data_IF_357332697969
#
_entry.id   IF_357332697969
#
_cell.length_a   1.000
_cell.length_b   1.000
_cell.length_c   1.000
_cell.angle_alpha   90.00
_cell.angle_beta   90.00
_cell.angle_gamma   90.00
#
_symmetry.space_group_name_H-M   'P 1'
#
loop_
_entity.id
_entity.type
_entity.pdbx_description
1 polymer ?
#
# COMPACT_ATOMS: atom_id res chain seq x y z
N UNK A 1 -42.56 3.96 -32.79
CA UNK A 1 -41.19 4.10 -32.41
C UNK A 1 -41.10 5.00 -30.63
N UNK A 2 -41.17 3.97 -29.88
CA UNK A 2 -40.87 5.23 -28.41
C UNK A 2 -39.86 4.57 -28.30
N UNK A 3 -38.90 5.62 -27.98
CA UNK A 3 -38.09 5.58 -27.10
C UNK A 3 -38.18 5.00 -25.25
N UNK A 4 -37.18 3.74 -25.39
CA UNK A 4 -37.56 3.71 -24.12
C UNK A 4 -36.60 4.58 -23.12
N UNK A 5 -36.88 6.07 -22.41
CA UNK A 5 -35.68 6.56 -21.53
C UNK A 5 -35.28 5.51 -20.35
N UNK A 6 -33.89 5.20 -20.82
CA UNK A 6 -33.00 4.29 -20.01
C UNK A 6 -33.18 4.47 -18.65
N UNK A 7 -33.22 3.75 -17.82
CA UNK A 7 -33.79 4.01 -16.20
C UNK A 7 -32.30 4.86 -15.77
N UNK A 8 -32.38 5.88 -15.51
CA UNK A 8 -31.44 7.23 -14.71
C UNK A 8 -32.05 6.26 -13.46
N UNK A 9 -30.86 5.82 -12.96
CA UNK A 9 -30.93 5.10 -11.40
C UNK A 9 -30.36 6.53 -10.86
N UNK A 10 -31.77 7.51 -10.30
CA UNK A 10 -31.47 8.63 -9.39
C UNK A 10 -31.47 7.93 -8.21
N UNK A 11 -30.31 7.94 -7.85
CA UNK A 11 -30.09 7.54 -5.85
C UNK A 11 -30.39 8.60 -5.15
N UNK A 12 -31.73 8.42 -4.61
CA UNK A 12 -32.24 9.56 -3.61
C UNK A 12 -30.75 10.44 -2.62
N UNK A 13 -30.64 11.39 -2.41
CA UNK A 13 -29.79 11.57 -1.40
C UNK A 13 -29.71 11.06 0.14
N UNK A 14 -29.25 10.39 0.66
CA UNK A 14 -29.35 10.18 1.95
C UNK A 14 -29.58 11.61 3.00
N UNK A 15 -29.99 11.55 3.72
CA UNK A 15 -30.27 12.93 4.89
C UNK A 15 -28.76 13.68 5.33
N UNK A 16 -27.69 13.18 5.28
CA UNK A 16 -26.71 13.57 5.51
C UNK A 16 -25.66 14.09 4.21
N UNK A 17 -26.48 13.37 3.10
CA UNK A 17 -26.04 14.20 2.05
C UNK A 17 -26.64 15.52 1.22
N UNK A 18 -27.98 15.16 1.73
CA UNK A 18 -28.98 16.43 1.89
C UNK A 18 -28.46 17.23 2.13
N UNK A 19 -28.14 17.51 3.92
CA UNK A 19 -27.34 18.16 4.62
C UNK A 19 -26.03 18.89 4.09
N UNK A 20 -25.81 17.97 4.00
CA UNK A 20 -23.95 18.16 2.92
C UNK A 20 -24.03 19.35 1.74
N UNK A 21 -24.98 18.99 0.87
CA UNK A 21 -25.38 19.68 -0.32
C UNK A 21 -25.82 20.74 -0.38
N UNK A 22 -27.20 20.99 0.54
CA UNK A 22 -27.41 22.56 1.24
C UNK A 22 -26.53 23.30 2.35
N UNK A 23 -25.52 22.70 2.82
CA UNK A 23 -24.17 23.81 3.47
C UNK A 23 -23.02 23.93 2.33
N UNK A 24 -23.26 22.96 1.18
CA UNK A 24 -22.38 23.56 0.23
C UNK A 24 -23.08 24.86 -0.51
N UNK A 25 -24.44 24.37 -1.01
CA UNK A 25 -25.07 25.55 -1.66
C UNK A 25 -25.06 27.05 -0.91
N UNK A 26 -25.05 26.99 0.47
CA UNK A 26 -25.06 28.11 1.24
C UNK A 26 -23.80 28.93 0.97
N UNK A 27 -22.41 27.85 0.97
CA UNK A 27 -20.92 28.52 0.75
C UNK A 27 -20.93 29.29 -0.23
N UNK A 28 -21.73 29.08 -1.24
CA UNK A 28 -21.52 29.32 -2.76
C UNK A 28 -22.60 30.59 -3.21
N UNK A 29 -23.64 30.06 -2.22
CA UNK A 29 -24.87 31.20 -2.62
C UNK A 29 -24.84 32.78 -2.61
N UNK A 30 -23.60 33.31 -2.22
CA UNK A 30 -23.52 34.29 -2.27
C UNK A 30 -22.88 35.09 -4.22
N UNK A 31 -22.05 34.12 -4.94
CA UNK A 31 -21.27 33.91 -5.73
C UNK A 31 -21.78 34.16 -7.01
N UNK A 32 -21.68 34.92 -8.05
CA UNK A 32 -22.38 35.58 -8.98
C UNK A 32 -22.70 34.14 -10.20
N UNK A 33 -21.72 33.11 -10.27
CA UNK A 33 -22.19 31.82 -10.95
C UNK A 33 -23.21 31.28 -9.88
N UNK A 34 -23.76 31.01 -8.72
CA UNK A 34 -24.89 30.88 -8.29
C UNK A 34 -25.82 31.70 -8.35
N UNK A 35 -25.80 33.35 -8.35
CA UNK A 35 -27.04 33.67 -8.66
C UNK A 35 -27.31 33.68 -10.36
N UNK A 36 -26.81 33.60 -11.29
CA UNK A 36 -26.70 33.49 -12.07
C UNK A 36 -27.65 31.93 -12.67
N UNK A 37 -26.76 30.99 -12.11
CA UNK A 37 -27.55 29.72 -12.38
C UNK A 37 -29.31 29.56 -11.54
N UNK A 38 -29.31 30.38 -10.65
CA UNK A 38 -30.74 30.21 -10.47
C UNK A 38 -31.80 31.09 -11.33
N UNK A 39 -31.55 32.23 -12.03
CA UNK A 39 -31.88 32.77 -12.64
C UNK A 39 -32.07 32.47 -14.14
N UNK A 40 -30.81 31.61 -14.38
CA UNK A 40 -31.12 30.71 -16.31
C UNK A 40 -31.46 29.23 -16.06
N UNK A 41 -31.30 28.79 -14.82
CA UNK A 41 -31.70 27.54 -14.22
C UNK A 41 -30.87 26.41 -15.10
N UNK A 42 -30.18 26.72 -16.22
CA UNK A 42 -28.47 26.25 -16.92
C UNK A 42 -27.90 27.55 -17.32
N UNK A 43 -26.27 26.99 -17.33
CA UNK A 43 -25.21 27.94 -17.43
C UNK A 43 -24.93 27.42 -19.03
N UNK A 44 -24.71 28.30 -20.20
CA UNK A 44 -23.79 27.51 -21.08
C UNK A 44 -22.24 28.09 -20.97
N UNK A 45 -22.06 29.42 -20.58
CA UNK A 45 -21.42 29.81 -20.29
C UNK A 45 -20.84 30.62 -18.73
N UNK A 46 -19.44 30.72 -18.30
CA UNK A 46 -19.08 31.82 -16.99
C UNK A 46 -18.17 32.47 -17.76
N UNK A 47 -18.26 33.77 -17.32
CA UNK A 47 -16.63 34.21 -17.58
C UNK A 47 -15.68 34.27 -16.19
N UNK A 48 -14.52 34.51 -16.92
CA UNK A 48 -13.42 33.84 -16.36
C UNK A 48 -13.63 34.36 -14.46
N UNK A 49 -13.96 35.38 -14.63
CA UNK A 49 -14.00 36.58 -13.36
C UNK A 49 -14.68 35.75 -12.27
N UNK A 50 -15.85 35.64 -12.75
CA UNK A 50 -17.24 34.57 -12.38
C UNK A 50 -16.70 33.25 -11.56
N UNK A 51 -15.89 32.80 -12.58
CA UNK A 51 -14.79 31.63 -11.83
C UNK A 51 -14.12 31.55 -11.01
N UNK A 52 -13.56 32.65 -11.12
CA UNK A 52 -12.33 32.90 -10.12
C UNK A 52 -13.31 33.06 -8.78
N UNK A 53 -14.01 34.31 -8.86
CA UNK A 53 -14.90 33.98 -7.56
C UNK A 53 -15.43 32.87 -6.93
N UNK A 54 -16.12 32.26 -8.03
CA UNK A 54 -16.70 30.48 -7.49
C UNK A 54 -15.36 30.19 -6.66
N UNK A 55 -14.76 29.99 -7.41
CA UNK A 55 -13.38 29.12 -7.16
C UNK A 55 -12.84 29.88 -5.77
N UNK A 56 -13.09 30.86 -5.31
CA UNK A 56 -12.41 31.77 -4.27
C UNK A 56 -13.65 30.96 -2.97
N UNK A 57 -14.52 30.61 -2.81
CA UNK A 57 -16.00 30.29 -2.04
C UNK A 57 -16.00 28.87 -2.34
N UNK A 58 -15.28 28.05 -3.22
CA UNK A 58 -15.92 26.27 -3.57
C UNK A 58 -14.45 25.72 -3.30
N UNK A 59 -13.26 26.27 -2.82
CA UNK A 59 -11.94 25.47 -2.74
C UNK A 59 -11.83 24.53 -1.71
N UNK A 60 -10.99 23.75 -2.30
CA UNK A 60 -10.84 22.43 -1.57
C UNK A 60 -9.13 22.79 -0.30
N UNK A 61 -9.16 24.31 -0.74
CA UNK A 61 -7.90 24.63 0.09
C UNK A 61 -8.05 24.35 2.14
N UNK A 62 -7.23 24.87 2.24
CA UNK A 62 -7.48 24.67 4.05
C UNK A 62 -7.60 26.02 4.79
N UNK A 63 -7.42 27.07 3.73
CA UNK A 63 -7.77 28.65 4.64
C UNK A 63 -9.11 28.48 3.99
N UNK A 64 -9.77 28.12 3.15
CA UNK A 64 -11.21 28.35 2.55
C UNK A 64 -12.25 27.10 3.27
N UNK A 65 -11.99 26.12 3.11
CA UNK A 65 -12.83 25.00 4.10
C UNK A 65 -12.73 25.14 5.48
N UNK A 66 -11.76 25.79 6.08
CA UNK A 66 -11.86 26.53 8.10
C UNK A 66 -13.13 27.24 7.59
N UNK A 67 -13.18 28.00 6.89
CA UNK A 67 -14.63 29.27 6.96
C UNK A 67 -16.04 28.41 6.64
N UNK A 68 -15.84 27.26 5.56
CA UNK A 68 -16.98 26.90 4.62
C UNK A 68 -17.75 26.06 5.95
N UNK A 69 -19.24 26.60 5.55
CA UNK A 69 -20.27 26.12 6.01
C UNK A 69 -20.51 24.16 6.25
N UNK A 70 -19.98 23.74 4.83
CA UNK A 70 -20.00 22.15 5.00
C UNK A 70 -18.74 21.46 5.19
N UNK A 71 -17.94 22.19 5.72
CA UNK A 71 -16.71 21.47 6.78
C UNK A 71 -17.42 20.27 7.57
N UNK A 72 -18.26 20.98 8.38
CA UNK A 72 -18.84 20.57 9.42
C UNK A 72 -19.69 18.94 9.29
N UNK A 73 -20.65 19.21 8.40
CA UNK A 73 -21.08 17.62 7.49
C UNK A 73 -20.08 17.12 6.88
N UNK A 74 -18.96 17.56 6.41
CA UNK A 74 -17.18 16.70 6.01
C UNK A 74 -17.13 15.85 7.13
N UNK A 75 -16.72 16.77 8.26
CA UNK A 75 -16.29 16.17 9.12
C UNK A 75 -16.88 14.79 9.50
N UNK A 76 -18.09 15.28 10.10
CA UNK A 76 -19.14 14.22 10.61
C UNK A 76 -19.17 13.14 9.74
N UNK A 77 -19.51 13.33 8.21
CA UNK A 77 -19.58 11.92 6.97
C UNK A 77 -18.26 11.45 6.87
N UNK A 78 -17.00 11.80 7.43
CA UNK A 78 -15.79 11.02 7.68
C UNK A 78 -15.39 10.31 8.77
N UNK A 79 -15.57 11.25 9.89
CA UNK A 79 -15.54 10.30 11.63
C UNK A 79 -16.74 9.41 11.81
N UNK A 80 -18.01 9.75 11.91
CA UNK A 80 -19.05 9.17 11.65
C UNK A 80 -19.17 8.36 13.26
N UNK A 81 -19.36 9.26 14.46
CA UNK A 81 -18.87 9.00 15.80
C UNK A 81 -20.30 8.21 16.21
N UNK A 82 -21.03 8.23 15.27
CA UNK A 82 -22.50 7.86 15.22
C UNK A 82 -22.41 5.88 15.08
N UNK A 83 -21.84 5.60 14.61
CA UNK A 83 -21.45 4.14 13.88
C UNK A 83 -20.40 3.84 14.77
N UNK A 84 -21.06 2.58 15.13
CA UNK A 84 -20.42 1.76 15.97
C UNK A 84 -20.11 0.09 15.29
N UNK A 85 -18.78 -0.85 16.04
CA UNK A 85 -19.06 -2.03 15.31
C UNK A 85 -17.14 -2.13 14.22
N UNK A 86 -16.85 -3.39 15.03
CA UNK A 86 -15.47 -3.26 14.06
C UNK A 86 -15.25 -3.74 12.68
N UNK A 87 -16.42 -4.04 11.95
CA UNK A 87 -16.02 -4.73 10.71
C UNK A 87 -17.34 -3.21 9.79
N UNK A 88 -17.53 -2.10 10.61
CA UNK A 88 -18.27 -1.15 10.18
C UNK A 88 -17.71 -0.43 9.22
N UNK A 89 -17.53 -0.34 7.96
CA UNK A 89 -16.79 0.71 7.18
C UNK A 89 -16.50 2.47 7.38
N UNK A 90 -17.39 2.69 7.94
CA UNK A 90 -17.19 4.17 8.77
C UNK A 90 -16.71 4.11 9.84
N UNK A 91 -16.72 3.26 11.10
CA UNK A 91 -15.62 2.70 12.01
C UNK A 91 -14.04 2.59 11.70
N UNK A 92 -14.08 1.72 10.52
CA UNK A 92 -12.52 1.66 9.97
C UNK A 92 -11.90 2.66 9.52
N UNK A 93 -12.78 3.75 8.59
CA UNK A 93 -12.41 5.15 8.55
C UNK A 93 -11.99 5.88 9.56
N UNK A 94 -12.57 5.84 10.24
CA UNK A 94 -12.42 6.66 11.84
C UNK A 94 -11.02 6.66 12.29
N UNK A 95 -11.36 5.07 12.43
CA UNK A 95 -9.84 4.86 13.03
C UNK A 95 -8.69 4.85 12.39
N UNK A 96 -8.50 4.96 10.73
CA UNK A 96 -7.62 4.83 10.10
C UNK A 96 -7.17 6.56 9.84
N UNK A 97 -8.19 7.63 10.23
CA UNK A 97 -7.87 8.64 10.13
C UNK A 97 -7.46 8.88 11.35
N UNK A 98 -7.86 8.37 12.69
CA UNK A 98 -7.65 8.48 13.92
C UNK A 98 -5.96 8.31 14.05
N UNK A 99 -5.23 7.10 13.37
CA UNK A 99 -4.15 6.52 13.16
C UNK A 99 -3.17 7.56 12.58
N UNK A 100 -3.75 8.50 11.55
CA UNK A 100 -2.74 8.84 11.02
C UNK A 100 -2.85 10.91 11.49
N UNK A 101 -4.17 10.96 12.43
CA UNK A 101 -3.69 12.12 13.40
C UNK A 101 -2.68 11.67 14.74
N UNK A 102 -2.49 10.45 15.00
CA UNK A 102 -1.89 10.23 16.02
C UNK A 102 -0.41 9.95 15.32
N UNK A 103 -0.40 9.84 14.40
CA UNK A 103 1.11 9.74 13.65
C UNK A 103 1.88 11.29 13.41
N UNK A 104 0.78 12.04 12.99
CA UNK A 104 0.99 13.72 12.79
C UNK A 104 1.80 13.87 14.03
N UNK A 105 0.66 13.99 15.32
CA UNK A 105 0.88 13.82 16.56
C UNK A 105 2.55 14.07 16.84
N UNK A 106 2.74 12.77 16.58
CA UNK A 106 4.08 12.31 16.95
C UNK A 106 5.17 12.43 15.90
N UNK A 107 4.93 12.38 14.59
CA UNK A 107 5.90 12.99 14.03
C UNK A 107 6.64 14.30 14.22
N UNK A 108 6.50 15.28 15.22
CA UNK A 108 7.07 16.16 15.60
C UNK A 108 7.75 17.16 14.67
N UNK A 109 8.77 17.68 14.39
CA UNK A 109 9.63 18.92 13.40
C UNK A 109 10.21 18.00 12.41
N UNK A 110 10.04 17.20 11.70
CA UNK A 110 10.16 15.89 10.99
C UNK A 110 9.25 15.56 9.62
N UNK A 111 9.71 15.76 8.15
CA UNK A 111 8.33 16.05 7.23
C UNK A 111 8.02 15.01 6.97
N UNK A 112 6.54 15.04 7.13
CA UNK A 112 5.67 13.71 7.73
C UNK A 112 5.36 13.06 6.26
N UNK A 113 5.14 13.40 4.93
CA UNK A 113 5.03 12.70 3.90
C UNK A 113 5.86 11.47 3.57
N UNK A 114 6.81 11.66 4.04
CA UNK A 114 7.85 10.40 3.57
C UNK A 114 8.22 9.95 4.29
N UNK A 115 7.30 9.50 5.80
CA UNK A 115 7.83 9.01 6.83
C UNK A 115 6.59 7.65 7.47
N UNK A 116 5.67 8.23 6.67
CA UNK A 116 4.49 6.82 6.69
C UNK A 116 4.38 5.85 6.58
N UNK A 117 5.49 5.63 5.43
CA UNK A 117 5.94 4.17 5.45
C UNK A 117 6.86 3.52 6.22
N UNK A 118 7.98 4.40 6.41
CA UNK A 118 8.95 4.25 7.88
C UNK A 118 8.01 3.37 8.91
N UNK A 119 7.68 4.58 9.39
CA UNK A 119 6.46 4.80 10.58
C UNK A 119 5.36 3.23 10.85
N UNK A 120 4.87 2.99 9.33
CA UNK A 120 3.77 2.01 9.42
C UNK A 120 4.32 0.36 9.42
N UNK A 121 5.66 0.88 8.66
CA UNK A 121 6.65 -0.74 8.14
C UNK A 121 7.74 -0.82 9.61
N UNK A 122 8.88 -0.39 10.26
CA UNK A 122 9.41 -0.15 10.77
C UNK A 122 9.43 -0.01 12.36
N UNK A 123 7.94 0.94 12.41
CA UNK A 123 7.43 2.01 13.62
C UNK A 123 8.44 2.43 13.98
N UNK A 124 9.06 3.42 13.13
CA UNK A 124 10.32 4.71 13.38
C UNK A 124 9.55 5.54 12.16
N UNK A 125 9.49 7.12 12.63
CA UNK A 125 9.62 8.04 11.76
C UNK A 125 10.74 8.81 11.87
N UNK A 126 11.44 8.49 12.38
CA UNK A 126 13.42 8.88 12.49
C UNK A 126 14.40 7.80 12.92
N UNK A 127 15.37 8.17 12.47
CA UNK A 127 16.40 7.26 13.44
C UNK A 127 16.54 7.29 14.99
N UNK A 128 16.24 8.10 15.77
CA UNK A 128 16.27 8.04 17.29
C UNK A 128 14.68 8.68 17.48
N UNK A 129 13.67 8.11 16.62
CA UNK A 129 12.55 8.37 16.97
C UNK A 129 11.27 7.74 16.47
N UNK A 130 11.24 6.68 17.75
CA UNK A 130 10.32 5.77 17.62
C UNK A 130 8.69 5.93 17.81
N UNK A 131 8.06 5.50 16.21
CA UNK A 131 6.36 5.43 16.59
C UNK A 131 6.06 4.62 17.75
N UNK A 132 4.94 5.11 18.41
CA UNK A 132 4.17 3.69 19.39
C UNK A 132 3.13 4.50 19.10
N UNK A 133 1.99 3.53 18.34
CA UNK A 133 0.81 4.07 18.96
C UNK A 133 -0.18 3.81 19.97
N UNK A 134 -0.78 4.71 20.31
CA UNK A 134 -1.77 4.97 21.18
C UNK A 134 -2.28 3.38 21.39
N UNK A 135 -2.66 2.76 22.84
CA UNK A 135 -3.44 1.64 23.09
C UNK A 135 -4.44 1.23 21.64
N UNK A 136 -5.48 2.56 21.83
CA UNK A 136 -6.84 2.50 21.22
C UNK A 136 -6.36 2.54 19.91
N UNK A 137 -5.06 2.38 19.21
CA UNK A 137 -5.17 2.51 17.68
C UNK A 137 -4.09 1.18 17.54
N UNK A 138 -3.80 0.76 18.24
CA UNK A 138 -2.41 -0.42 18.56
C UNK A 138 -3.26 -1.33 17.05
N UNK A 139 -3.95 -1.64 17.38
CA UNK A 139 -4.77 -2.71 16.67
C UNK A 139 -4.87 -2.36 14.83
N UNK A 140 -5.09 -1.43 14.64
CA UNK A 140 -5.44 -0.20 13.76
C UNK A 140 -4.51 -0.13 13.05
N UNK A 141 -3.08 0.09 14.05
CA UNK A 141 -1.76 0.25 13.53
C UNK A 141 -1.07 -1.10 12.75
N UNK A 142 -1.73 -1.88 13.27
CA UNK A 142 -0.76 -3.19 12.75
C UNK A 142 -1.57 -3.77 11.51
N UNK A 143 -2.63 -3.61 11.37
CA UNK A 143 -3.66 -3.56 9.93
C UNK A 143 -2.44 -2.92 8.74
N UNK A 144 -2.47 -1.35 9.31
CA UNK A 144 -1.89 -0.71 8.25
C UNK A 144 -0.80 -1.48 8.18
N UNK A 145 0.27 -1.93 9.17
CA UNK A 145 2.05 -2.21 9.08
C UNK A 145 1.75 -3.50 8.03
N UNK A 146 0.43 -4.42 8.59
CA UNK A 146 0.06 -5.57 7.31
C UNK A 146 -0.05 -5.05 6.07
N UNK A 147 -0.10 -3.81 5.65
CA UNK A 147 -0.69 -3.40 4.69
C UNK A 147 0.63 -3.05 3.62
N UNK A 148 1.77 -2.56 4.69
CA UNK A 148 3.12 -2.30 3.98
C UNK A 148 4.29 -3.62 4.04
N UNK A 149 3.76 -4.62 4.89
CA UNK A 149 4.17 -6.23 4.46
C UNK A 149 3.81 -6.65 3.20
N UNK A 150 2.92 -6.30 2.72
CA UNK A 150 1.86 -6.96 1.98
C UNK A 150 2.53 -6.08 0.23
N UNK A 151 2.76 -4.86 0.84
CA UNK A 151 2.99 -4.19 -0.55
C UNK A 151 4.77 -4.50 -0.35
N UNK A 152 5.52 -4.67 0.54
CA UNK A 152 6.93 -5.38 0.26
C UNK A 152 7.07 -6.62 -0.04
N UNK A 153 6.47 -7.04 0.13
CA UNK A 153 5.95 -8.85 -0.13
C UNK A 153 5.85 -8.60 -2.05
N UNK A 154 4.73 -8.03 -2.52
CA UNK A 154 3.82 -8.39 -3.50
C UNK A 154 5.38 -7.10 -4.52
N UNK A 155 5.70 -6.53 -3.95
CA UNK A 155 6.95 -5.59 -4.60
C UNK A 155 8.07 -5.97 -4.98
N UNK A 156 8.64 -7.25 -3.97
CA UNK A 156 9.97 -8.21 -4.39
C UNK A 156 9.69 -9.15 -5.55
N UNK A 157 8.27 -9.71 -5.11
CA UNK A 157 7.75 -10.98 -6.53
C UNK A 157 7.89 -10.45 -7.87
N UNK A 158 7.07 -8.86 -7.75
CA UNK A 158 7.08 -8.51 -8.92
C UNK A 158 8.86 -8.02 -9.58
N UNK A 159 9.58 -7.60 -9.03
CA UNK A 159 10.93 -7.32 -9.22
C UNK A 159 11.26 -8.57 -10.12
N UNK A 160 11.43 -10.13 -9.36
CA UNK A 160 11.64 -11.10 -10.38
C UNK A 160 10.23 -11.66 -11.32
N UNK A 161 9.25 -11.34 -11.57
CA UNK A 161 8.56 -11.40 -12.76
C UNK A 161 9.07 -10.42 -13.36
N UNK A 162 9.36 -9.38 -13.47
CA UNK A 162 10.02 -8.48 -14.31
C UNK A 162 11.26 -8.62 -14.69
N UNK A 163 12.02 -9.13 -14.23
CA UNK A 163 13.05 -9.89 -14.66
C UNK A 163 12.84 -10.71 -15.85
N UNK A 164 12.17 -11.93 -15.62
CA UNK A 164 11.31 -12.69 -16.05
C UNK A 164 10.51 -12.19 -17.66
N UNK A 165 9.96 -11.45 -17.29
CA UNK A 165 9.36 -10.27 -18.85
C UNK A 165 10.11 -9.45 -19.19
N UNK A 166 11.47 -9.28 -19.21
CA UNK A 166 12.24 -8.25 -19.57
C UNK A 166 13.17 -9.04 -20.81
N UNK A 167 13.61 -10.79 -19.88
CA UNK A 167 14.11 -11.49 -20.55
C UNK A 167 13.67 -11.99 -21.96
N UNK A 168 12.30 -12.50 -21.31
CA UNK A 168 11.21 -13.56 -22.26
C UNK A 168 11.14 -12.12 -23.81
N UNK A 169 11.40 -11.05 -23.15
CA UNK A 169 10.71 -9.89 -23.96
C UNK A 169 12.35 -9.77 -25.03
N UNK A 170 13.57 -9.58 -24.67
CA UNK A 170 14.71 -10.13 -25.36
C UNK A 170 14.94 -11.28 -26.45
N UNK A 171 14.00 -12.32 -25.69
CA UNK A 171 14.56 -13.54 -26.51
C UNK A 171 13.66 -14.36 -27.14
N UNK A 172 12.53 -13.46 -27.45
CA UNK A 172 10.93 -13.78 -28.13
C UNK A 172 10.05 -15.13 -27.27
N UNK A 173 11.30 -16.09 -27.24
CA UNK A 173 10.88 -17.55 -26.49
C UNK A 173 11.84 -17.99 -25.70
N UNK A 174 11.39 -18.66 -24.68
CA UNK A 174 12.77 -19.49 -23.82
C UNK A 174 12.23 -20.66 -23.24
N UNK A 175 12.66 -21.19 -23.10
CA UNK A 175 12.26 -22.88 -22.15
C UNK A 175 12.34 -22.33 -20.34
N UNK A 176 11.63 -23.02 -19.89
CA UNK A 176 11.67 -22.70 -18.63
C UNK A 176 13.05 -22.48 -17.85
N UNK A 177 13.72 -24.16 -18.37
CA UNK A 177 15.25 -24.51 -17.86
C UNK A 177 16.40 -23.41 -18.05
N UNK A 178 16.30 -22.91 -19.72
CA UNK A 178 16.96 -21.91 -19.83
C UNK A 178 16.71 -20.51 -19.04
N UNK A 179 15.21 -19.61 -18.96
CA UNK A 179 14.95 -18.99 -18.07
C UNK A 179 15.99 -18.74 -16.97
N UNK A 180 15.72 -20.26 -15.67
CA UNK A 180 16.62 -20.50 -14.47
C UNK A 180 17.81 -20.43 -15.16
N UNK A 181 18.49 -20.94 -16.32
CA UNK A 181 19.70 -20.94 -16.17
C UNK A 181 20.53 -19.62 -16.00
N UNK A 182 19.73 -18.68 -16.66
CA UNK A 182 19.68 -17.28 -16.89
C UNK A 182 19.78 -16.38 -15.24
N UNK A 183 18.70 -16.89 -14.69
CA UNK A 183 18.66 -16.61 -13.59
C UNK A 183 19.79 -16.77 -12.60
N UNK A 184 19.90 -18.10 -12.42
CA UNK A 184 21.00 -18.51 -11.68
C UNK A 184 22.18 -17.67 -12.19
N UNK A 185 23.01 -17.26 -13.45
CA UNK A 185 23.91 -16.64 -14.09
C UNK A 185 23.91 -15.10 -13.27
N UNK A 186 22.38 -14.71 -12.48
CA UNK A 186 22.67 -13.61 -12.04
C UNK A 186 23.25 -13.69 -10.76
N UNK A 187 23.78 -14.83 -9.72
CA UNK A 187 23.75 -15.08 -8.88
C UNK A 187 25.01 -16.00 -8.36
N UNK A 188 26.14 -15.37 -7.40
CA UNK A 188 27.33 -15.88 -7.26
C UNK A 188 27.03 -17.67 -7.21
N UNK A 189 27.67 -18.60 -7.91
CA UNK A 189 27.68 -20.50 -7.71
C UNK A 189 27.68 -20.44 -6.23
N UNK A 190 28.54 -20.15 -5.31
CA UNK A 190 28.55 -20.25 -3.53
C UNK A 190 26.85 -19.63 -2.94
N UNK A 191 26.43 -19.05 -3.27
CA UNK A 191 25.22 -18.55 -3.02
C UNK A 191 24.01 -19.48 -3.35
N UNK A 192 23.77 -19.97 -4.83
CA UNK A 192 22.96 -20.59 -5.41
C UNK A 192 22.83 -22.22 -4.35
N UNK A 193 24.21 -22.71 -3.88
CA UNK A 193 24.09 -23.66 -3.37
C UNK A 193 24.15 -23.76 -1.68
N UNK A 194 24.40 -22.42 -1.54
CA UNK A 194 23.95 -21.96 0.14
C UNK A 194 22.59 -23.05 0.22
N UNK A 195 22.38 -23.70 1.58
CA UNK A 195 21.19 -24.09 2.35
C UNK A 195 20.48 -22.79 2.58
N UNK A 196 19.33 -22.61 2.49
CA UNK A 196 18.00 -21.59 2.97
C UNK A 196 18.17 -21.15 4.18
N UNK A 197 18.78 -22.43 5.09
CA UNK A 197 18.52 -21.65 6.36
C UNK A 197 19.64 -21.07 6.73
N UNK A 198 21.54 -21.32 6.14
CA UNK A 198 22.59 -20.42 5.98
C UNK A 198 22.06 -19.05 5.55
N UNK A 199 21.41 -19.65 4.43
CA UNK A 199 21.21 -18.00 4.04
C UNK A 199 20.34 -17.08 4.65
N UNK A 200 19.52 -17.78 5.46
CA UNK A 200 19.12 -16.66 6.68
C UNK A 200 19.62 -16.16 7.76
N UNK A 201 20.71 -17.26 8.35
CA UNK A 201 21.92 -16.38 9.04
C UNK A 201 22.30 -15.73 8.55
N UNK A 202 23.04 -16.16 7.24
CA UNK A 202 23.76 -14.71 6.71
C UNK A 202 22.70 -13.39 6.76
N UNK A 203 21.54 -13.72 6.56
CA UNK A 203 20.40 -12.26 6.20
C UNK A 203 20.71 -11.48 8.06
N UNK A 204 20.34 -12.84 8.94
CA UNK A 204 20.59 -11.87 10.50
C UNK A 204 22.07 -11.65 10.89
N UNK A 205 23.32 -11.98 10.46
CA UNK A 205 24.39 -11.58 10.39
C UNK A 205 24.72 -10.16 9.71
N UNK A 206 24.13 -9.59 8.65
CA UNK A 206 24.45 -8.85 7.72
C UNK A 206 23.42 -7.71 8.80
N UNK A 207 22.78 -8.36 9.50
CA UNK A 207 21.99 -7.29 9.81
C UNK A 207 22.03 -6.75 11.41
N UNK A 208 23.52 -7.42 11.66
CA UNK A 208 23.85 -7.56 13.24
C UNK A 208 23.54 -8.44 14.10
N UNK A 209 23.30 -9.50 13.30
CA UNK A 209 22.47 -10.54 15.09
C UNK A 209 23.77 -11.67 14.60
N UNK A 210 23.22 -12.87 15.45
CA UNK A 210 24.23 -13.77 15.54
C UNK A 210 23.73 -14.69 14.46
N UNK A 211 24.58 -15.41 13.72
CA UNK A 211 24.29 -16.38 12.34
C UNK A 211 23.47 -17.80 13.13
N UNK A 212 22.38 -17.46 13.81
CA UNK A 212 21.13 -18.92 14.26
C UNK A 212 19.63 -17.85 13.99
N UNK A 213 19.47 -18.15 13.01
CA UNK A 213 17.63 -17.08 12.59
C UNK A 213 16.46 -17.94 13.82
N UNK A 214 16.77 -18.77 14.04
CA UNK A 214 16.03 -19.66 14.66
C UNK A 214 15.83 -18.60 16.24
N UNK A 215 16.88 -18.28 16.50
CA UNK A 215 17.29 -17.84 17.79
C UNK A 215 17.39 -15.79 17.57
N UNK A 216 17.28 -15.38 16.34
CA UNK A 216 17.71 -14.05 16.31
C UNK A 216 16.30 -13.68 15.56
N UNK A 217 15.75 -14.08 15.36
CA UNK A 217 14.57 -13.70 14.66
C UNK A 217 13.14 -13.05 15.36
N UNK A 218 13.41 -13.34 16.52
CA UNK A 218 12.32 -12.44 18.13
C UNK A 218 13.34 -10.92 17.82
N UNK A 219 14.66 -11.01 17.45
CA UNK A 219 15.05 -9.50 17.59
C UNK A 219 15.13 -9.06 16.06
N UNK A 220 14.88 -9.64 15.36
CA UNK A 220 14.95 -8.89 13.63
C UNK A 220 14.52 -7.49 13.33
N UNK A 221 13.41 -7.41 14.00
CA UNK A 221 12.43 -6.38 13.89
C UNK A 221 13.44 -4.97 14.35
N UNK A 222 13.89 -4.94 15.48
CA UNK A 222 14.72 -4.06 16.47
C UNK A 222 15.90 -4.22 16.13
N UNK A 223 16.71 -4.70 15.33
CA UNK A 223 18.16 -4.52 14.87
C UNK A 223 18.14 -4.15 13.11
N UNK A 224 17.20 -4.58 12.51
CA UNK A 224 16.55 -4.09 10.66
C UNK A 224 15.89 -2.94 11.08
N UNK A 225 16.08 -1.89 11.75
CA UNK A 225 15.61 -0.67 11.63
C UNK A 225 15.74 0.44 10.99
N UNK A 226 15.43 1.77 10.99
CA UNK A 226 15.48 2.87 9.79
C UNK A 226 17.08 3.17 9.49
N UNK A 227 17.53 2.81 10.63
CA UNK A 227 19.05 2.93 10.61
C UNK A 227 20.05 2.21 9.68
N UNK A 228 19.43 0.83 9.69
CA UNK A 228 20.31 -0.48 8.68
C UNK A 228 20.09 0.10 7.73
N UNK A 229 21.28 0.13 6.64
CA UNK A 229 21.84 0.22 5.50
C UNK A 229 21.06 -0.96 4.80
N UNK A 230 20.32 -2.44 5.68
CA UNK A 230 19.67 -3.52 4.90
C UNK A 230 18.45 -4.20 5.39
N UNK A 231 17.84 -2.50 5.57
CA UNK A 231 16.27 -3.10 5.67
C UNK A 231 15.71 -2.66 4.12
N UNK A 232 14.43 -3.49 4.32
CA UNK A 232 13.41 -3.54 2.75
C UNK A 232 13.15 -2.75 2.36
N UNK A 233 13.22 -1.11 2.72
CA UNK A 233 12.87 0.26 2.15
C UNK A 233 14.03 0.48 1.22
N UNK A 234 15.60 0.27 2.02
CA UNK A 234 16.46 0.77 1.33
C UNK A 234 16.55 -0.49 0.03
N UNK A 235 16.67 -2.18 0.35
CA UNK A 235 16.74 -2.92 -0.71
C UNK A 235 15.72 -2.59 -1.90
N UNK A 236 14.71 -2.34 -1.22
CA UNK A 236 13.85 -2.07 -2.68
C UNK A 236 14.24 -0.21 -3.61
N UNK A 237 14.91 0.54 -2.63
CA UNK A 237 15.66 1.75 -3.43
C UNK A 237 16.81 1.59 -4.28
N UNK A 238 17.56 0.48 -3.82
CA UNK A 238 18.09 0.17 -4.62
C UNK A 238 18.07 -0.80 -6.11
N UNK A 239 17.17 -1.48 -5.53
CA UNK A 239 16.57 -2.09 -6.91
C UNK A 239 15.83 -0.96 -8.09
N UNK A 240 15.33 0.06 -7.65
CA UNK A 240 14.96 1.25 -8.49
C UNK A 240 16.21 1.89 -8.91
N UNK A 241 17.31 2.29 -8.33
CA UNK A 241 18.15 2.81 -8.73
C UNK A 241 19.47 2.43 -9.32
N UNK A 242 19.07 1.17 -9.43
CA UNK A 242 19.74 -0.31 -10.13
C UNK A 242 19.37 0.07 -11.82
N UNK A 243 18.08 0.74 -12.07
CA UNK A 243 17.33 0.59 -13.37
C UNK A 243 17.00 -0.70 -13.96
N UNK A 244 16.96 -1.30 -13.51
CA UNK A 244 16.55 -3.22 -13.80
C UNK A 244 17.73 -3.94 -14.12
N UNK A 245 19.23 -3.57 -13.23
CA UNK A 245 20.15 -4.43 -13.21
C UNK A 245 19.52 -5.87 -12.73
N UNK A 246 19.75 -7.04 -13.31
CA UNK A 246 19.15 -8.05 -13.33
C UNK A 246 19.77 -9.06 -11.60
N UNK A 247 21.33 -8.50 -11.51
CA UNK A 247 21.93 -9.33 -10.49
C UNK A 247 21.17 -8.01 -9.26
N UNK A 248 21.45 -7.16 -9.49
CA UNK A 248 20.64 -6.28 -8.14
C UNK A 248 19.35 -6.81 -7.84
N UNK A 249 18.35 -6.93 -9.13
CA UNK A 249 16.76 -7.33 -9.31
C UNK A 249 16.39 -8.55 -8.06
N UNK A 250 17.13 -10.06 -8.41
CA UNK A 250 16.92 -11.35 -8.12
C UNK A 250 17.71 -11.24 -6.57
N UNK A 251 18.99 -10.52 -6.33
CA UNK A 251 19.61 -10.45 -5.01
C UNK A 251 18.61 -9.78 -3.98
N UNK A 252 18.38 -8.62 -4.31
CA UNK A 252 17.07 -7.70 -3.46
C UNK A 252 16.33 -8.03 -3.42
N UNK A 253 15.40 -8.70 -4.24
CA UNK A 253 14.14 -9.16 -4.30
C UNK A 253 13.83 -10.64 -2.98
N UNK A 254 14.94 -11.87 -3.11
CA UNK A 254 15.26 -12.71 -2.67
C UNK A 254 15.86 -11.88 -1.46
N UNK A 255 16.61 -11.13 -0.66
CA UNK A 255 16.85 -10.52 0.57
C UNK A 255 15.17 -10.52 1.62
N UNK A 256 14.24 -9.13 0.25
CA UNK A 256 13.20 -9.03 1.03
C UNK A 256 12.79 -9.75 1.25
N UNK A 257 12.05 -11.08 0.47
CA UNK A 257 11.53 -12.07 0.75
C UNK A 257 12.26 -12.93 2.14
N UNK A 258 13.61 -12.57 2.23
CA UNK A 258 13.94 -13.57 3.37
C UNK A 258 13.95 -12.73 4.64
N UNK A 259 13.85 -11.26 4.84
CA UNK A 259 13.56 -10.24 5.97
C UNK A 259 12.41 -10.39 5.80
N UNK A 260 11.44 -10.23 5.11
CA UNK A 260 9.80 -10.90 5.70
C UNK A 260 9.37 -11.81 6.37
N UNK A 261 10.00 -13.20 6.05
CA UNK A 261 10.06 -14.19 6.43
C UNK A 261 10.95 -14.08 8.15
N UNK A 262 11.70 -13.81 8.11
CA UNK A 262 12.70 -13.52 9.47
C UNK A 262 11.99 -12.55 10.40
N UNK A 263 11.58 -11.20 9.89
CA UNK A 263 10.68 -9.93 10.68
C UNK A 263 9.15 -10.71 11.53
N UNK A 264 8.63 -11.45 10.61
CA UNK A 264 7.40 -12.02 10.79
C UNK A 264 7.06 -13.17 11.38
N UNK A 265 8.16 -14.08 11.51
CA UNK A 265 8.11 -15.62 11.70
C UNK A 265 7.42 -15.54 13.17
N UNK A 266 7.64 -14.97 14.35
CA UNK A 266 6.54 -15.04 15.28
C UNK A 266 5.18 -15.01 15.31
N UNK A 267 4.91 -13.84 14.69
CA UNK A 267 3.46 -13.61 14.19
C UNK A 267 2.42 -14.70 13.71
N UNK A 268 3.30 -15.41 12.55
CA UNK A 268 2.82 -16.55 11.54
C UNK A 268 2.71 -17.82 12.66
N UNK A 269 3.87 -17.99 13.15
CA UNK A 269 4.17 -19.01 14.42
C UNK A 269 3.12 -19.19 15.37
N UNK A 270 2.82 -17.95 16.33
CA UNK A 270 1.93 -17.66 17.30
C UNK A 270 0.24 -17.55 16.73
N UNK A 271 -0.15 -18.04 15.37
CA UNK A 271 -1.29 -17.83 14.80
C UNK A 271 -1.95 -16.17 15.01
N UNK A 272 -1.11 -14.73 15.13
CA UNK A 272 -1.89 -13.73 15.34
C UNK A 272 -2.97 -13.74 15.49
N UNK A 273 -3.82 -12.68 15.77
CA UNK A 273 -5.25 -12.65 15.09
C UNK A 273 -4.98 -11.83 13.77
N UNK A 274 -4.28 -10.60 13.70
CA UNK A 274 -4.43 -9.85 12.84
C UNK A 274 -3.68 -10.32 11.64
N UNK A 275 -2.50 -10.91 12.12
CA UNK A 275 -1.71 -11.81 11.02
C UNK A 275 -2.47 -12.65 10.01
N UNK A 276 -3.24 -13.11 10.87
CA UNK A 276 -4.78 -14.53 10.51
C UNK A 276 -5.78 -13.76 9.47
N UNK A 277 -6.25 -12.74 9.99
CA UNK A 277 -7.23 -12.02 9.46
C UNK A 277 -6.57 -11.60 7.85
N UNK A 278 -5.09 -10.49 7.95
CA UNK A 278 -4.77 -10.21 6.69
C UNK A 278 -3.83 -10.93 5.99
N UNK A 279 -3.08 -11.91 6.24
CA UNK A 279 -2.29 -12.70 5.57
C UNK A 279 -2.87 -13.75 4.86
N UNK A 280 -4.58 -13.90 4.76
CA UNK A 280 -5.18 -15.43 4.17
C UNK A 280 -5.74 -14.99 3.30
N UNK A 281 -5.28 -13.88 2.62
CA UNK A 281 -6.10 -13.20 1.35
C UNK A 281 -5.88 -13.92 -0.28
N UNK A 282 -6.66 -14.36 -0.58
CA UNK A 282 -6.92 -15.15 -1.67
C UNK A 282 -5.86 -14.88 -2.94
N UNK A 283 -5.14 -13.80 -2.92
CA UNK A 283 -3.68 -14.18 -4.26
C UNK A 283 -2.75 -14.18 -3.47
N UNK A 284 -2.10 -15.11 -4.05
CA UNK A 284 -0.79 -15.10 -3.37
C UNK A 284 -0.64 -15.42 -2.11
N UNK A 285 -1.14 -15.68 -0.69
CA UNK A 285 -1.18 -15.75 0.59
C UNK A 285 -0.33 -15.29 1.25
N UNK A 286 0.02 -14.55 1.92
CA UNK A 286 1.09 -14.39 2.96
C UNK A 286 1.53 -15.51 3.69
N UNK A 287 0.56 -15.78 4.56
CA UNK A 287 0.58 -17.57 5.28
C UNK A 287 1.00 -18.32 4.44
N UNK A 288 0.51 -18.72 3.25
CA UNK A 288 1.23 -19.82 2.36
C UNK A 288 2.41 -19.32 1.96
N UNK A 289 2.64 -18.29 2.20
CA UNK A 289 4.32 -18.28 1.59
C UNK A 289 5.24 -18.33 3.24
N UNK A 290 4.94 -18.03 3.58
CA UNK A 290 5.48 -18.97 5.61
C UNK A 290 5.31 -19.81 5.50
N UNK A 291 4.39 -21.21 4.96
CA UNK A 291 4.11 -22.08 5.04
C UNK A 291 5.68 -23.21 4.10
N UNK A 292 5.38 -22.32 2.81
CA UNK A 292 6.06 -22.95 1.66
C UNK A 292 7.51 -22.75 2.20
N UNK A 293 7.98 -21.60 2.92
CA UNK A 293 9.29 -21.23 3.59
C UNK A 293 9.95 -22.14 4.48
N UNK A 294 8.84 -22.54 5.25
CA UNK A 294 9.57 -23.25 6.53
C UNK A 294 9.34 -24.65 6.02
N UNK A 295 8.45 -25.34 4.72
CA UNK A 295 8.67 -26.52 4.27
C UNK A 295 9.71 -26.26 3.31
N UNK A 296 10.33 -25.73 2.88
CA UNK A 296 11.82 -26.00 2.02
C UNK A 296 12.99 -25.45 3.43
N UNK A 297 12.97 -25.00 4.39
CA UNK A 297 13.76 -25.18 5.39
C UNK A 297 13.79 -26.68 5.83
N UNK A 298 12.66 -27.14 6.41
CA UNK A 298 12.54 -28.17 6.85
C UNK A 298 13.23 -29.66 5.95
N UNK A 299 13.60 -29.41 4.80
CA UNK A 299 13.97 -30.41 3.43
C UNK A 299 15.42 -29.93 3.18
N UNK A 300 15.88 -28.98 3.61
CA UNK A 300 17.30 -28.64 3.81
C UNK A 300 17.62 -27.51 2.33
N UNK A 301 16.34 -27.35 1.61
CA UNK A 301 16.08 -26.74 0.40
C UNK A 301 17.28 -26.08 0.21
N UNK A 302 17.95 -25.59 -1.05
CA UNK A 302 19.44 -24.67 -1.37
C UNK A 302 18.27 -23.51 -1.96
N UNK A 303 19.26 -22.16 -1.55
CA UNK A 303 18.76 -21.20 -2.42
C UNK A 303 18.40 -21.29 -3.87
N UNK A 304 18.97 -21.67 -4.35
CA UNK A 304 18.80 -22.13 -6.13
C UNK A 304 16.92 -22.51 -6.20
N UNK A 305 17.27 -23.68 -5.38
CA UNK A 305 15.56 -24.55 -5.21
C UNK A 305 14.30 -23.89 -5.07
N UNK A 306 15.16 -22.59 -3.74
CA UNK A 306 13.67 -21.67 -3.08
C UNK A 306 13.57 -20.52 -4.36
N UNK A 307 14.44 -20.52 -4.94
CA UNK A 307 14.10 -19.07 -6.02
C UNK A 307 13.74 -20.18 -6.81
N UNK A 308 13.87 -21.33 -7.76
CA UNK A 308 13.19 -21.82 -8.57
C UNK A 308 11.74 -22.03 -8.18
N UNK A 309 11.59 -22.32 -6.98
CA UNK A 309 10.26 -22.50 -6.53
C UNK A 309 9.45 -21.51 -6.82
N UNK A 310 10.01 -20.07 -5.93
CA UNK A 310 9.33 -19.10 -6.19
C UNK A 310 8.75 -18.41 -7.98
N UNK A 311 9.42 -18.59 -8.15
CA UNK A 311 9.44 -17.98 -9.84
C UNK A 311 8.65 -18.74 -10.49
N UNK A 312 8.40 -20.07 -9.98
CA UNK A 312 7.68 -21.22 -10.97
C UNK A 312 6.35 -20.92 -10.14
N UNK A 313 5.86 -20.57 -9.18
CA UNK A 313 4.91 -20.78 -8.05
C UNK A 313 3.99 -19.90 -7.74
N UNK A 314 5.16 -18.69 -7.65
CA UNK A 314 4.47 -17.31 -6.95
C UNK A 314 4.54 -16.50 -8.17
N UNK A 315 5.44 -16.55 -9.23
CA UNK A 315 5.70 -15.32 -10.09
C UNK A 315 4.61 -16.14 -11.44
N UNK A 316 5.16 -17.25 -12.15
CA UNK A 316 4.91 -18.20 -13.69
C UNK A 316 2.98 -18.76 -12.88
N UNK A 317 3.01 -19.38 -12.14
CA UNK A 317 1.77 -20.04 -11.96
C UNK A 317 0.72 -19.21 -12.05
N UNK A 318 0.86 -18.34 -10.81
CA UNK A 318 0.34 -17.41 -10.12
C UNK A 318 -0.37 -16.21 -11.65
N UNK A 319 0.53 -15.63 -12.03
CA UNK A 319 0.78 -15.14 -13.87
C UNK A 319 -0.99 -15.84 -14.38
N UNK A 320 -0.13 -17.27 -14.70
CA UNK A 320 -1.44 -18.03 -15.45
C UNK A 320 -2.55 -18.31 -14.88
N UNK A 321 -2.60 -18.80 -13.42
CA UNK A 321 -3.89 -18.61 -12.85
C UNK A 321 -4.79 -17.03 -13.13
N UNK A 322 -4.24 -16.43 -12.69
CA UNK A 322 -4.88 -15.03 -12.96
C UNK A 322 -5.08 -14.46 -13.91
N UNK A 323 -4.84 -14.66 -14.94
CA UNK A 323 -5.00 -13.99 -16.69
C UNK A 323 -6.04 -15.13 -17.13
N UNK A 324 -5.59 -16.59 -16.51
CA UNK A 324 -7.18 -17.55 -17.03
C UNK A 324 -8.45 -17.05 -15.95
N UNK A 325 -8.58 -16.38 -14.87
CA UNK A 325 -9.67 -16.13 -14.49
C UNK A 325 -10.39 -15.04 -14.88
N UNK A 326 -9.39 -13.99 -15.20
CA UNK A 326 -9.32 -12.61 -15.77
C UNK A 326 -10.25 -12.82 -16.81
N UNK A 327 -9.53 -13.72 -17.82
CA UNK A 327 -10.24 -14.55 -19.29
C UNK A 327 -11.21 -14.62 -19.24
N UNK A 328 -11.92 -15.79 -17.99
CA UNK A 328 -13.11 -16.55 -18.11
C UNK A 328 -13.69 -15.55 -17.31
N UNK A 329 -13.87 -14.87 -16.73
CA UNK A 329 -14.76 -14.12 -16.11
C UNK A 329 -14.92 -12.76 -16.92
N UNK A 330 -13.85 -12.35 -17.39
CA UNK A 330 -14.30 -10.86 -18.11
C UNK A 330 -13.86 -10.71 -19.59
N UNK A 331 -14.05 -11.75 -20.81
CA UNK A 331 -13.53 -12.00 -21.66
C UNK A 331 -11.99 -10.87 -22.31
N UNK A 332 -10.99 -10.84 -21.19
CA UNK A 332 -9.91 -9.94 -21.19
C UNK A 332 -8.98 -10.75 -20.69
N UNK A 333 -8.26 -10.85 -22.28
CA UNK A 333 -6.93 -11.42 -22.23
C UNK A 333 -5.65 -10.54 -22.10
N UNK A 334 -5.60 -11.03 -20.70
CA UNK A 334 -4.44 -10.11 -20.41
C UNK A 334 -3.15 -10.97 -19.73
N UNK A 335 -2.95 -11.98 -20.87
CA UNK A 335 -1.82 -13.02 -20.91
C UNK A 335 -0.49 -12.19 -21.22
N UNK A 336 0.53 -12.49 -20.23
CA UNK A 336 2.13 -11.60 -21.32
C UNK A 336 2.70 -12.30 -21.68
N UNK A 337 2.90 -13.86 -21.42
CA UNK A 337 3.30 -14.85 -21.96
C UNK A 337 2.25 -16.57 -22.62
N UNK A 338 2.61 -17.00 -23.13
CA UNK A 338 2.12 -18.56 -23.87
C UNK A 338 2.85 -18.94 -23.31
N UNK A 339 2.34 -20.36 -22.57
CA UNK A 339 2.81 -21.65 -22.57
C UNK A 339 2.50 -22.83 -24.31
N UNK A 340 3.52 -22.99 -25.06
CA UNK A 340 3.75 -23.52 -26.09
C UNK A 340 4.79 -24.30 -26.43
N UNK A 341 4.59 -25.52 -26.57
CA UNK A 341 6.02 -26.59 -27.18
C UNK A 341 6.67 -26.85 -26.12
N UNK A 342 6.28 -26.28 -24.77
CA UNK A 342 7.64 -26.33 -23.63
C UNK A 342 8.19 -25.15 -23.52
N UNK A 343 8.10 -24.19 -24.42
CA UNK A 343 8.21 -23.04 -24.29
C UNK A 343 7.31 -21.95 -23.52
N UNK A 344 7.81 -20.96 -22.96
CA UNK A 344 7.18 -19.75 -22.52
C UNK A 344 7.02 -19.04 -23.67
N UNK A 345 5.91 -17.91 -24.81
CA UNK A 345 6.46 -17.60 -26.01
C UNK A 345 5.74 -15.74 -25.36
N UNK A 346 6.15 -14.96 -25.98
CA UNK A 346 5.97 -13.29 -25.93
C UNK A 346 4.81 -13.28 -26.32
N UNK A 347 3.59 -12.17 -25.36
CA UNK A 347 2.13 -12.73 -26.11
C UNK A 347 2.51 -11.17 -26.31
N UNK A 348 1.96 -11.23 -28.23
CA UNK A 348 1.85 -9.93 -28.87
C UNK A 348 0.95 -8.94 -28.80
N UNK A 349 0.06 -9.05 -27.52
CA UNK A 349 -1.14 -8.56 -27.66
C UNK A 349 -0.76 -6.67 -27.61
N UNK A 350 -1.61 -5.86 -28.06
CA UNK A 350 -1.57 -4.43 -28.41
C UNK A 350 -1.28 -3.60 -26.67
N UNK A 351 0.18 -3.15 -27.00
CA UNK A 351 0.38 -2.17 -25.71
C UNK A 351 1.06 -3.40 -24.55
N UNK A 352 2.03 -4.20 -24.49
CA UNK A 352 2.75 -5.12 -23.62
C UNK A 352 3.42 -3.95 -22.41
N UNK A 353 2.03 -2.97 -21.45
CA UNK A 353 2.39 -2.34 -20.38
C UNK A 353 3.14 -2.91 -19.58
N UNK A 354 4.56 -2.52 -19.79
CA UNK A 354 5.63 -2.66 -19.10
C UNK A 354 4.79 -2.15 -17.31
N UNK A 355 4.33 -3.18 -16.38
CA UNK A 355 4.72 -2.76 -15.52
C UNK A 355 5.07 -1.63 -14.78
N UNK A 356 4.93 -0.26 -14.04
CA UNK A 356 6.85 0.15 -13.36
C UNK A 356 6.58 -0.56 -12.66
N UNK A 357 7.89 -1.14 -12.05
CA UNK A 357 8.16 -1.30 -10.71
C UNK A 357 8.10 -0.44 -9.80
N UNK A 358 7.28 -0.03 -8.69
CA UNK A 358 7.23 0.62 -7.97
C UNK A 358 6.38 0.04 -6.48
N UNK A 359 7.01 0.47 -5.73
CA UNK A 359 6.06 1.02 -4.08
C UNK A 359 4.57 0.78 -4.61
N UNK A 360 3.80 0.53 -4.14
CA UNK A 360 2.36 0.56 -4.26
C UNK A 360 2.29 2.05 -3.44
N UNK A 361 1.56 2.98 -4.13
CA UNK A 361 0.92 4.53 -3.93
C UNK A 361 -0.06 4.07 -2.28
N UNK A 362 0.72 5.01 -1.13
CA UNK A 362 0.06 4.56 -0.01
C UNK A 362 -0.93 5.75 -0.05
N UNK A 363 -2.33 5.04 -0.01
CA UNK A 363 -3.60 5.61 0.47
C UNK A 363 -3.77 6.56 1.43
N UNK A 364 -2.96 6.33 2.50
CA UNK A 364 -3.07 7.12 3.55
C UNK A 364 -2.34 8.72 3.34
N UNK A 365 -1.41 8.86 2.05
CA UNK A 365 -1.32 10.36 1.44
C UNK A 365 -2.71 10.86 1.04
N UNK A 366 -3.41 10.53 0.57
CA UNK A 366 -4.65 10.78 0.18
C UNK A 366 -5.14 11.52 1.52
N UNK A 367 -5.53 10.31 2.67
CA UNK A 367 -6.44 10.61 3.65
C UNK A 367 -5.30 12.43 4.53
N UNK A 368 -4.17 12.16 4.39
CA UNK A 368 -3.52 13.06 4.93
C UNK A 368 -3.84 14.57 4.24
N UNK A 369 -4.00 14.43 2.83
CA UNK A 369 -4.54 15.36 2.26
C UNK A 369 -6.04 15.71 2.67
N UNK A 370 -6.47 14.77 2.64
CA UNK A 370 -8.20 15.28 3.42
C UNK A 370 -8.20 15.57 4.61
N UNK A 371 -7.24 14.93 5.55
CA UNK A 371 -7.11 15.72 6.99
C UNK A 371 -6.38 17.75 6.81
N UNK A 372 -5.65 17.87 5.85
CA UNK A 372 -5.39 19.09 5.44
C UNK A 372 -6.47 19.95 5.22
N UNK A 373 -6.68 19.29 4.40
CA UNK A 373 -7.74 20.32 3.68
C UNK A 373 -9.08 20.54 4.33
N UNK A 374 -9.31 19.47 5.39
CA UNK A 374 -10.08 19.99 6.70
C UNK A 374 -10.10 20.80 7.80
N UNK A 375 -8.60 21.17 7.69
CA UNK A 375 -7.81 22.05 8.96
C UNK A 375 -8.24 21.23 10.32
N UNK A 376 -7.39 20.39 9.83
CA UNK A 376 -7.40 19.46 11.13
C UNK A 376 -5.65 18.94 10.75
N UNK A 377 -4.92 19.43 10.59
CA UNK A 377 -3.90 18.91 10.03
C UNK A 377 -2.96 20.63 9.45
N UNK A 378 -2.34 21.37 9.71
CA UNK A 378 -1.69 22.09 9.22
C UNK A 378 -0.21 21.51 8.91
N UNK A 379 0.06 22.20 7.39
CA UNK A 379 1.38 21.47 6.89
C UNK A 379 1.99 22.63 6.39
N UNK A 380 3.42 23.11 6.99
CA UNK A 380 4.38 23.89 6.43
C UNK A 380 5.15 24.04 4.85
N UNK A 381 5.73 24.34 4.60
CA UNK A 381 6.71 24.61 3.41
C UNK A 381 7.50 23.92 3.02
N UNK A 382 8.27 23.14 4.35
CA UNK A 382 9.07 22.40 4.88
C UNK A 382 8.54 20.73 4.75
N UNK A 383 7.13 20.78 4.44
CA UNK A 383 6.23 19.46 4.71
C UNK A 383 6.49 18.85 5.82
N UNK A 384 6.37 19.37 6.79
CA UNK A 384 6.24 19.22 8.28
C UNK A 384 4.74 19.44 8.44
N UNK A 385 4.13 18.84 9.21
CA UNK A 385 2.50 18.40 9.86
C UNK A 385 2.34 18.57 11.02
N UNK A 386 1.06 19.26 11.87
CA UNK A 386 1.46 20.00 13.02
C UNK A 386 -0.11 19.21 12.85
N UNK A 387 -1.09 18.73 14.07
CA UNK A 387 -2.75 19.24 14.84
C UNK A 387 -2.98 20.08 15.16
N UNK A 388 -4.04 20.62 14.11
CA UNK A 388 -4.55 21.86 14.83
C UNK A 388 -5.21 21.67 16.44
N UNK A 389 -5.76 22.71 16.86
CA UNK A 389 -6.39 22.06 17.97
C UNK A 389 -7.91 21.52 17.70
N UNK A 390 -8.82 21.84 16.41
CA UNK A 390 -9.04 20.76 15.80
C UNK A 390 -8.98 19.39 15.76
N UNK A 391 -7.96 19.26 15.54
CA UNK A 391 -7.24 17.75 14.65
C UNK A 391 -6.83 17.22 16.09
N UNK A 392 -6.70 17.92 17.09
CA UNK A 392 -6.10 17.55 18.79
C UNK A 392 -7.63 16.90 19.23
N UNK A 393 -8.56 17.81 18.81
CA UNK A 393 -10.00 17.01 19.76
C UNK A 393 -10.32 16.17 18.83
N UNK A 394 -9.96 15.95 17.47
CA UNK A 394 -10.95 14.57 16.73
C UNK A 394 -9.64 13.64 17.14
N UNK A 395 -8.63 13.95 17.52
CA UNK A 395 -7.87 12.28 17.75
C UNK A 395 -8.22 11.86 19.18
N UNK A 396 -8.58 13.19 20.38
CA UNK A 396 -8.48 12.56 21.92
C UNK A 396 -10.41 11.76 21.81
N UNK A 397 -11.25 12.53 20.43
CA UNK A 397 -12.33 12.00 20.47
C UNK A 397 -12.37 10.20 19.81
N UNK A 398 -11.50 10.01 18.94
CA UNK A 398 -11.25 8.89 18.37
C UNK A 398 -10.98 7.55 19.78
N UNK A 399 -9.72 8.18 19.96
CA UNK A 399 -9.42 7.44 21.21
C UNK A 399 -10.01 6.66 21.99
N UNK A 400 -11.07 8.05 22.63
CA UNK A 400 -12.21 8.07 23.78
C UNK A 400 -13.28 7.14 23.13
N UNK A 401 -13.88 7.44 21.66
CA UNK A 401 -15.10 6.20 21.63
C UNK A 401 -14.35 5.07 21.29
N UNK A 402 -13.50 4.38 21.32
CA UNK A 402 -12.65 3.25 21.15
C UNK A 402 -12.51 2.81 22.57
N UNK A 403 -12.76 2.96 23.63
CA UNK A 403 -12.81 2.65 24.82
C UNK A 403 -14.55 2.07 25.42
N UNK A 404 -15.14 1.88 24.33
CA UNK A 404 -16.81 1.71 25.04
C UNK A 404 -17.39 0.75 24.45
N UNK A 405 -16.45 -0.48 23.50
CA UNK A 405 -17.04 -1.44 22.92
C UNK A 405 -16.65 -2.91 24.00
#
# INVERSE_FOLDING_TARGET
>A
VGEQEGARWIYPLTHRGKALAEAFQEGIATTSYANQLIEEDELSAISHDHAIEYGEKCCLCAEVMQEAPDRVPLLDAFFRFDQTGTDNPHVCRRLTLGLLLDLVEQSAATPFADQLRPALYLSQLAPDHPYQARPALADWFQRWRMVQVRHAYTSALQCIWALFLDHLAMEDQITPDAFMAYVDSCIPDATLQTPLSAYLDQCCQESGLEPNWHEAHPNFHTQCDITSEHHELTLFAAIWDSRRDPEVMVNQAMRILSQLFLRHYSLWQEHDNIWQEMATAERVPLNQFMEDCQHHLDRDSSYAEWLHFLIMNYCLGQHEATALQKLRANSYNTFKFYFQQDKLVWARNPANYQVPLRFPGLRLNNALSILIDLGLVDQDEGGICRLTADGEQFLARVVESDHGT
#
